data_IF_614066470092
#
_entry.id   IF_614066470092
#
_cell.length_a   1.000
_cell.length_b   1.000
_cell.length_c   1.000
_cell.angle_alpha   90.00
_cell.angle_beta   90.00
_cell.angle_gamma   90.00
#
_symmetry.space_group_name_H-M   'P 1'
#
loop_
_entity.id
_entity.type
_entity.pdbx_description
1 polymer ?
#
# COMPACT_ATOMS: atom_id res chain seq x y z
N UNK A 1 4.68 -27.15 -12.66
CA UNK A 1 5.24 -25.34 -12.78
C UNK A 1 4.07 -24.50 -12.44
N UNK A 2 4.85 -23.33 -12.23
CA UNK A 2 3.26 -22.64 -11.79
C UNK A 2 2.91 -21.85 -13.24
N UNK A 3 2.24 -22.03 -13.82
CA UNK A 3 1.50 -21.53 -14.80
C UNK A 3 1.86 -19.91 -15.08
N UNK A 4 1.99 -19.65 -16.41
CA UNK A 4 2.74 -18.39 -17.22
C UNK A 4 2.00 -17.16 -16.46
N UNK A 5 0.95 -17.19 -15.69
CA UNK A 5 0.22 -16.00 -15.48
C UNK A 5 0.52 -15.68 -13.51
N UNK A 6 1.38 -15.95 -12.94
CA UNK A 6 1.60 -15.45 -11.63
C UNK A 6 1.81 -14.40 -11.40
N UNK A 7 0.80 -13.12 -11.38
CA UNK A 7 0.95 -11.63 -11.20
C UNK A 7 1.69 -11.94 -9.58
N UNK A 8 2.99 -11.28 -9.37
CA UNK A 8 3.01 -10.40 -8.01
C UNK A 8 2.25 -9.15 -7.80
N UNK A 9 1.25 -9.26 -6.80
CA UNK A 9 0.49 -8.25 -6.38
C UNK A 9 1.33 -7.26 -5.78
N UNK A 10 2.29 -6.99 -4.87
CA UNK A 10 3.29 -6.30 -4.61
C UNK A 10 3.38 -5.73 -5.59
N UNK A 11 4.45 -6.30 -6.52
CA UNK A 11 4.81 -5.50 -7.55
C UNK A 11 4.17 -4.82 -8.37
N UNK A 12 2.73 -5.60 -8.66
CA UNK A 12 2.04 -4.37 -9.25
C UNK A 12 1.75 -3.11 -8.49
N UNK A 13 1.40 -3.26 -7.12
CA UNK A 13 1.09 -2.22 -5.99
C UNK A 13 2.43 -1.19 -6.10
N UNK A 14 3.35 -1.96 -6.23
CA UNK A 14 4.58 -0.76 -6.06
C UNK A 14 5.04 0.27 -6.73
N UNK A 15 4.68 -0.52 -8.70
CA UNK A 15 4.73 0.20 -10.08
C UNK A 15 3.50 1.06 -9.77
N UNK A 16 2.40 1.17 -9.44
CA UNK A 16 0.95 1.69 -9.53
C UNK A 16 1.18 2.82 -8.31
N UNK A 17 1.69 2.90 -7.03
CA UNK A 17 2.74 3.77 -6.44
C UNK A 17 3.69 4.32 -7.01
N UNK A 18 4.75 3.85 -7.69
CA UNK A 18 5.60 5.00 -8.37
C UNK A 18 5.43 5.75 -9.31
N UNK A 19 4.06 4.88 -10.02
CA UNK A 19 3.84 6.19 -11.05
C UNK A 19 2.37 6.55 -10.83
N UNK A 20 1.79 6.56 -9.43
CA UNK A 20 1.21 7.51 -8.71
C UNK A 20 -0.53 7.10 -9.41
N UNK A 21 -0.54 6.07 -9.95
CA UNK A 21 -2.23 5.47 -10.29
C UNK A 21 -2.09 4.08 -9.31
N UNK A 22 -2.26 4.57 -8.41
CA UNK A 22 -3.04 3.75 -7.02
C UNK A 22 -4.23 3.21 -7.03
N UNK A 23 -5.14 4.21 -7.58
CA UNK A 23 -6.47 4.63 -7.65
C UNK A 23 -7.12 2.90 -8.93
N UNK A 24 -5.96 2.50 -9.55
CA UNK A 24 -6.20 1.33 -10.50
C UNK A 24 -6.17 -0.16 -9.57
N UNK A 25 -5.71 -0.11 -7.94
CA UNK A 25 -5.60 -1.08 -7.33
C UNK A 25 -6.77 -1.51 -6.45
N UNK A 26 -8.04 -0.35 -6.35
CA UNK A 26 -9.08 -0.42 -5.88
C UNK A 26 -10.57 -1.40 -6.43
N UNK A 27 -10.60 -2.21 -5.84
CA UNK A 27 -11.80 -3.27 -5.92
C UNK A 27 -13.07 -2.53 -6.72
N UNK A 28 -13.29 -2.71 -7.98
CA UNK A 28 -14.25 -1.82 -8.47
C UNK A 28 -15.70 -1.90 -7.84
N UNK A 29 -16.16 -3.34 -7.04
CA UNK A 29 -17.34 -3.89 -6.08
C UNK A 29 -17.36 -2.67 -5.04
N UNK A 30 -16.66 -1.95 -4.43
CA UNK A 30 -16.15 -1.06 -3.67
C UNK A 30 -17.47 0.20 -4.31
N UNK A 31 -16.87 0.15 -5.53
CA UNK A 31 -18.59 1.30 -6.20
C UNK A 31 -17.87 2.88 -5.30
N UNK A 32 -18.49 3.80 -5.70
CA UNK A 32 -18.34 5.72 -5.63
C UNK A 32 -17.86 6.12 -4.24
N UNK A 33 -17.99 4.96 -3.17
CA UNK A 33 -17.74 5.61 -1.51
C UNK A 33 -16.49 5.69 -1.21
N UNK A 34 -15.60 5.71 -2.28
CA UNK A 34 -14.18 5.50 -1.80
C UNK A 34 -13.13 6.84 -1.33
N UNK A 35 -12.88 7.11 -0.83
CA UNK A 35 -12.00 8.39 -0.16
C UNK A 35 -10.50 8.06 -0.69
N UNK A 36 -10.18 8.64 -2.06
CA UNK A 36 -8.91 8.63 -3.17
C UNK A 36 -7.68 9.20 -1.63
N UNK A 37 -8.13 9.46 -0.67
CA UNK A 37 -6.61 9.98 0.14
C UNK A 37 -6.90 9.09 0.92
N UNK A 38 -7.93 8.59 1.77
CA UNK A 38 -7.22 7.22 2.41
C UNK A 38 -6.89 6.09 2.03
N UNK A 39 -7.38 5.68 0.51
CA UNK A 39 -6.84 5.19 -0.15
C UNK A 39 -5.60 4.56 -0.46
N UNK A 40 -5.07 5.92 -0.71
CA UNK A 40 -3.31 6.15 -1.30
C UNK A 40 -2.48 6.00 0.31
N UNK A 41 -3.23 6.85 1.43
CA UNK A 41 -2.46 6.26 2.62
C UNK A 41 -2.60 4.70 3.44
N UNK A 42 -3.91 4.47 3.19
CA UNK A 42 -3.74 2.70 3.19
C UNK A 42 -2.64 1.76 2.12
N UNK A 43 -2.52 2.36 0.81
CA UNK A 43 -1.53 1.61 -0.15
C UNK A 43 -0.37 1.80 0.25
N UNK A 44 0.24 2.80 1.08
CA UNK A 44 1.55 3.21 1.49
C UNK A 44 1.73 2.59 2.78
N UNK A 45 0.75 2.94 3.48
CA UNK A 45 0.91 1.58 4.83
C UNK A 45 1.12 0.17 4.55
N UNK A 46 0.58 -0.21 3.91
CA UNK A 46 1.18 -1.88 3.58
C UNK A 46 1.97 -1.86 2.60
N UNK A 47 2.48 -1.30 1.76
CA UNK A 47 4.02 -1.17 1.59
C UNK A 47 5.41 -0.85 2.13
N UNK A 48 4.69 -0.08 3.40
CA UNK A 48 6.01 -0.27 4.33
C UNK A 48 5.93 -1.56 5.41
N UNK A 49 4.35 -2.06 5.43
CA UNK A 49 4.02 -3.31 6.11
C UNK A 49 5.20 -4.34 4.80
N UNK A 50 5.36 -4.47 4.46
CA UNK A 50 5.66 -5.39 3.19
C UNK A 50 6.82 -5.42 2.48
N UNK A 51 7.27 -4.33 3.16
CA UNK A 51 8.76 -4.04 2.94
C UNK A 51 9.98 -5.22 2.52
N UNK A 52 10.64 -5.35 1.70
CA UNK A 52 12.04 -6.48 1.95
C UNK A 52 12.86 -6.49 3.19
N UNK A 53 13.11 -5.56 3.31
CA UNK A 53 13.59 -5.68 4.59
C UNK A 53 13.02 -5.06 6.06
N UNK A 54 13.05 -6.60 7.08
CA UNK A 54 12.03 -6.95 7.94
C UNK A 54 12.19 -5.29 9.16
N UNK A 55 13.54 -4.69 8.97
CA UNK A 55 13.93 -3.69 10.28
C UNK A 55 13.18 -2.34 9.64
N UNK A 56 12.78 -2.54 7.83
CA UNK A 56 12.11 -0.83 7.53
C UNK A 56 10.68 -1.49 8.09
N UNK A 57 10.00 -2.26 8.62
CA UNK A 57 8.32 -2.63 8.42
C UNK A 57 8.50 -2.05 10.14
N UNK A 58 7.18 -1.32 9.84
CA UNK A 58 6.61 -0.54 10.99
C UNK A 58 6.10 -1.38 12.33
N UNK A 59 6.00 -0.89 13.20
CA UNK A 59 5.74 -1.88 14.67
C UNK A 59 4.20 -1.83 14.05
N UNK A 60 3.07 -2.50 14.47
CA UNK A 60 1.71 -2.84 14.75
C UNK A 60 1.04 -1.50 15.41
N UNK A 61 1.60 -1.29 16.04
CA UNK A 61 0.95 0.23 17.09
C UNK A 61 0.95 1.59 16.18
N UNK A 62 2.44 1.52 15.64
CA UNK A 62 2.71 2.62 14.59
C UNK A 62 1.83 2.25 13.36
N UNK A 63 1.31 1.34 12.66
CA UNK A 63 0.34 0.53 11.82
C UNK A 63 -1.01 1.61 12.43
N UNK A 64 -1.31 1.40 13.40
CA UNK A 64 -2.63 1.53 14.00
C UNK A 64 -2.36 2.93 14.05
N UNK A 65 -1.37 3.77 14.67
CA UNK A 65 -1.17 5.07 14.60
C UNK A 65 -1.33 6.05 13.52
N UNK A 66 -0.78 5.30 12.18
CA UNK A 66 -1.05 5.79 10.70
C UNK A 66 -2.58 5.78 10.15
N UNK A 67 -2.98 4.73 10.65
CA UNK A 67 -4.73 4.61 10.08
C UNK A 67 -5.59 4.90 10.79
N UNK A 68 -5.18 5.80 12.09
CA UNK A 68 -6.36 6.97 12.88
C UNK A 68 -6.01 7.80 12.26
N UNK A 69 -4.80 8.26 11.64
CA UNK A 69 -4.53 9.99 11.52
C UNK A 69 -3.55 10.12 12.73
N UNK A 70 -3.52 9.38 13.66
CA UNK A 70 -2.43 10.56 14.77
C UNK A 70 -0.94 10.14 14.52
N UNK A 71 -0.21 9.97 13.73
CA UNK A 71 0.86 9.73 13.05
C UNK A 71 1.22 9.71 11.70
N UNK A 72 1.72 10.77 11.16
CA UNK A 72 2.15 11.06 9.74
C UNK A 72 2.50 9.91 9.04
N UNK A 73 1.98 9.41 7.92
CA UNK A 73 2.60 8.33 6.75
C UNK A 73 3.99 9.50 5.93
N UNK A 74 4.76 7.97 6.08
CA UNK A 74 6.62 8.51 5.33
C UNK A 74 5.75 8.70 3.54
N UNK A 75 6.44 9.89 2.84
CA UNK A 75 5.81 10.03 1.46
C UNK A 75 7.07 9.15 0.95
N UNK A 76 7.62 8.48 1.39
CA UNK A 76 8.86 7.83 0.29
C UNK A 76 8.94 6.74 1.12
N UNK A 77 8.31 5.65 0.19
CA UNK A 77 8.88 4.27 0.55
C UNK A 77 10.15 3.61 1.23
N UNK A 78 10.79 3.49 1.64
CA UNK A 78 12.40 3.24 1.57
C UNK A 78 12.73 1.73 0.98
N UNK A 79 13.24 1.53 0.52
CA UNK A 79 13.96 0.12 -0.43
C UNK A 79 14.75 -0.97 1.09
#
# INVERSE_FOLDING_TARGET
MPSDNCVCLLDKALFLERTKNVMSLVDERLGSEINTTETKNLVKVALLCTNPSPSLRPAMSEVVSMLEGRISIPDVIPE
#
